data_IF_087394734639
#
_entry.id   IF_087394734639
#
_cell.length_a   1.000
_cell.length_b   1.000
_cell.length_c   1.000
_cell.angle_alpha   90.00
_cell.angle_beta   90.00
_cell.angle_gamma   90.00
#
_symmetry.space_group_name_H-M   'P 1'
#
loop_
_entity.id
_entity.type
_entity.pdbx_description
1 polymer ?
#
# COMPACT_ATOMS: atom_id res chain seq x y z
N UNK A 1 -7.06 5.88 -5.83
CA UNK A 1 -5.96 4.74 -5.95
C UNK A 1 -7.30 3.26 -6.00
N UNK A 2 -7.01 1.42 -6.40
CA UNK A 2 -7.72 0.78 -6.26
C UNK A 2 -8.03 0.75 -4.84
N UNK A 3 -9.04 0.27 -3.91
CA UNK A 3 -8.89 -0.61 -3.06
C UNK A 3 -10.38 -1.66 -2.50
N UNK A 4 -9.79 -2.59 -2.10
CA UNK A 4 -10.61 -3.91 -2.09
C UNK A 4 -10.76 -4.34 -0.56
N UNK A 5 -12.31 -4.62 -0.30
CA UNK A 5 -12.50 -5.22 0.86
C UNK A 5 -11.60 -6.70 1.83
N UNK A 6 -11.60 -6.72 2.82
CA UNK A 6 -10.85 -7.41 3.37
C UNK A 6 -12.04 -8.33 3.92
N UNK A 7 -13.04 -9.42 4.25
CA UNK A 7 -14.33 -10.03 4.66
C UNK A 7 -13.68 -11.52 5.39
N UNK A 8 -13.97 -11.21 6.53
CA UNK A 8 -13.61 -12.45 7.23
C UNK A 8 -14.71 -13.68 7.07
N UNK A 9 -14.68 -15.35 7.59
CA UNK A 9 -15.52 -15.83 7.65
C UNK A 9 -17.17 -16.20 7.92
N UNK A 10 -17.28 -15.05 8.56
CA UNK A 10 -18.68 -14.00 8.75
C UNK A 10 -19.22 -13.13 8.33
N UNK A 11 -18.52 -12.86 7.05
CA UNK A 11 -19.19 -11.56 6.34
C UNK A 11 -18.77 -10.09 6.54
N UNK A 12 -17.74 -9.79 7.75
CA UNK A 12 -17.33 -9.06 8.23
C UNK A 12 -16.67 -7.90 7.68
N UNK A 13 -16.03 -6.98 7.46
CA UNK A 13 -15.05 -5.94 6.91
C UNK A 13 -13.96 -6.05 7.69
N UNK A 14 -12.59 -6.98 7.43
CA UNK A 14 -11.98 -6.88 8.77
C UNK A 14 -10.93 -5.97 8.16
N UNK A 15 -10.95 -5.67 7.05
CA UNK A 15 -9.54 -4.45 6.26
C UNK A 15 -9.71 -3.87 5.05
N UNK A 16 -8.73 -3.74 4.68
CA UNK A 16 -8.81 -3.09 3.42
C UNK A 16 -7.60 -3.26 2.26
N UNK A 17 -7.71 -3.36 1.54
CA UNK A 17 -6.52 -3.85 0.43
C UNK A 17 -6.28 -2.67 -0.30
N UNK A 18 -4.74 -2.25 -0.60
CA UNK A 18 -4.79 -0.83 -1.17
C UNK A 18 -3.12 -1.30 -2.23
N UNK A 19 -3.70 -0.99 -3.63
CA UNK A 19 -3.21 -1.38 -4.38
C UNK A 19 -1.55 -0.29 -4.13
N UNK A 20 -0.51 -1.21 -4.44
CA UNK A 20 0.65 -0.32 -4.31
C UNK A 20 1.71 0.18 -4.96
N UNK A 21 0.99 0.05 -6.52
CA UNK A 21 2.11 0.80 -7.67
C UNK A 21 2.07 2.45 -7.46
N UNK A 22 1.71 2.94 -6.83
CA UNK A 22 1.68 4.55 -6.78
C UNK A 22 2.09 4.94 -5.08
N UNK A 23 2.18 4.11 -4.53
CA UNK A 23 1.75 3.94 -2.85
C UNK A 23 3.25 3.65 -1.92
N UNK A 24 3.95 4.64 -1.76
CA UNK A 24 4.74 4.21 -0.58
C UNK A 24 4.28 3.67 0.76
N UNK A 25 5.42 3.38 1.72
CA UNK A 25 4.95 3.21 3.37
C UNK A 25 4.82 4.63 3.88
N UNK A 26 5.68 5.70 3.92
CA UNK A 26 5.80 7.32 4.04
C UNK A 26 4.85 7.66 3.65
N UNK A 27 4.19 7.35 2.19
CA UNK A 27 2.80 8.14 2.33
C UNK A 27 1.61 7.47 2.58
N UNK A 28 1.68 6.13 3.13
CA UNK A 28 0.61 5.47 3.71
C UNK A 28 0.59 5.93 5.23
N UNK A 29 1.48 6.25 5.69
CA UNK A 29 1.53 6.92 7.23
C UNK A 29 0.95 8.12 6.83
N UNK A 30 1.34 9.23 6.04
CA UNK A 30 0.81 10.63 5.79
C UNK A 30 -0.52 10.03 5.57
N UNK A 31 -1.33 9.60 4.94
CA UNK A 31 -2.68 9.66 4.92
C UNK A 31 -3.43 9.30 6.24
N UNK A 32 -2.82 8.09 6.65
CA UNK A 32 -3.27 7.43 7.95
C UNK A 32 -3.27 8.63 9.46
N UNK A 33 -2.57 10.14 8.89
CA UNK A 33 -2.24 10.57 10.14
C UNK A 33 -3.47 11.53 9.75
N UNK A 34 -4.15 11.97 8.55
CA UNK A 34 -4.89 12.36 8.13
C UNK A 34 -6.53 12.25 8.63
N UNK A 35 -6.39 10.71 8.96
CA UNK A 35 -7.59 10.02 9.11
C UNK A 35 -7.92 10.56 11.10
N UNK A 36 -9.30 11.12 11.29
CA UNK A 36 -9.92 11.37 12.07
C UNK A 36 -9.87 9.86 13.25
N UNK A 37 -9.15 9.89 14.54
CA UNK A 37 -9.11 8.81 15.10
C UNK A 37 -8.08 7.62 15.32
N UNK A 38 -7.47 8.01 14.22
CA UNK A 38 -5.99 7.37 14.25
C UNK A 38 -5.33 7.95 15.16
N UNK A 39 -3.95 7.53 15.92
CA UNK A 39 -3.45 7.65 16.82
C UNK A 39 -2.23 7.05 17.24
N UNK A 40 -1.35 6.90 17.40
CA UNK A 40 -0.05 6.00 17.69
C UNK A 40 0.43 5.28 16.72
N UNK A 41 0.94 5.78 15.66
CA UNK A 41 1.60 4.96 14.60
C UNK A 41 2.72 4.93 14.80
N UNK A 42 3.72 4.05 14.32
CA UNK A 42 4.71 3.07 14.29
C UNK A 42 5.61 2.39 13.20
N UNK A 43 6.02 3.50 12.75
CA UNK A 43 6.75 2.91 11.61
C UNK A 43 8.20 2.02 11.65
N UNK A 44 8.08 0.58 11.04
CA UNK A 44 9.82 0.02 11.25
C UNK A 44 10.19 1.21 10.82
N UNK A 45 11.91 0.68 11.10
CA UNK A 45 12.92 1.17 11.05
C UNK A 45 13.84 0.56 9.85
N UNK A 46 13.95 1.63 9.23
CA UNK A 46 14.75 1.08 7.55
C UNK A 46 16.05 -0.26 7.57
N UNK A 47 16.60 -0.30 9.01
CA UNK A 47 17.21 -1.54 8.85
C UNK A 47 16.76 -2.91 10.38
N UNK A 48 15.49 -2.85 10.69
CA UNK A 48 15.17 -3.80 11.59
C UNK A 48 14.49 -5.00 11.28
N UNK A 49 14.69 -6.35 11.39
CA UNK A 49 14.66 -7.20 11.10
C UNK A 49 13.46 -7.70 11.88
N UNK A 50 12.26 -7.78 11.18
CA UNK A 50 10.92 -8.33 11.86
C UNK A 50 10.69 -9.41 10.50
N UNK A 51 10.77 -10.23 10.38
CA UNK A 51 10.11 -11.18 9.75
C UNK A 51 8.41 -11.31 9.96
N UNK A 52 7.61 -11.22 8.49
CA UNK A 52 6.35 -11.44 9.03
C UNK A 52 5.26 -10.25 8.11
N UNK A 53 6.37 -9.44 7.45
CA UNK A 53 5.54 -8.46 6.33
C UNK A 53 5.13 -6.90 6.81
N UNK A 54 4.97 -6.72 8.27
CA UNK A 54 4.33 -5.83 8.71
C UNK A 54 5.16 -4.47 8.47
N UNK A 55 4.60 -3.23 7.98
CA UNK A 55 5.45 -2.17 7.41
C UNK A 55 4.91 -1.00 8.66
N UNK A 56 3.76 -1.14 9.86
CA UNK A 56 2.84 0.21 9.86
C UNK A 56 2.08 -0.76 11.03
N UNK A 57 2.28 -0.05 12.44
CA UNK A 57 1.21 0.09 13.84
C UNK A 57 0.74 1.13 13.72
N UNK A 58 -0.57 0.84 13.88
CA UNK A 58 -1.04 2.48 14.65
C UNK A 58 -2.43 1.80 15.60
N UNK A 59 -3.45 2.42 16.17
CA UNK A 59 -4.88 2.43 16.67
C UNK A 59 -5.59 3.09 15.29
N UNK A 60 -6.83 2.64 15.43
CA UNK A 60 -8.04 3.80 15.05
C UNK A 60 -9.08 3.44 15.96
N UNK A 61 -9.57 4.38 16.76
CA UNK A 61 -10.80 4.55 17.17
C UNK A 61 -10.75 3.63 19.05
N UNK A 62 -8.89 3.99 19.35
CA UNK A 62 -8.46 2.77 19.86
C UNK A 62 -8.07 1.28 19.71
N UNK A 63 -8.93 1.09 18.62
CA UNK A 63 -8.63 -0.21 18.53
C UNK A 63 -6.88 -0.65 17.65
N UNK A 64 -6.05 -1.66 17.72
CA UNK A 64 -4.85 -2.03 17.37
C UNK A 64 -5.43 -2.43 15.46
N UNK A 65 -3.95 -1.73 14.91
CA UNK A 65 -4.30 -1.61 13.18
C UNK A 65 -2.60 -1.93 12.72
N UNK A 66 -2.82 -2.50 11.67
CA UNK A 66 -1.11 -2.84 11.21
C UNK A 66 -1.70 -2.56 9.53
N UNK A 67 -0.16 -2.42 9.44
CA UNK A 67 0.06 -2.23 7.28
C UNK A 67 0.62 -2.91 7.01
N UNK A 68 0.54 -4.35 6.24
CA UNK A 68 1.03 -5.74 6.14
C UNK A 68 1.26 -5.63 4.23
N UNK A 69 2.60 -6.33 4.10
CA UNK A 69 2.78 -6.63 2.92
C UNK A 69 2.41 -8.36 2.74
N UNK A 70 1.82 -8.97 2.16
CA UNK A 70 1.13 -10.32 2.40
C UNK A 70 1.98 -11.29 1.78
N UNK A 71 2.52 -10.73 0.37
CA UNK A 71 3.27 -11.57 -0.44
C UNK A 71 4.82 -11.20 -0.63
N UNK A 72 4.96 -10.10 -0.21
CA UNK A 72 6.38 -9.29 -0.44
C UNK A 72 6.85 -9.61 -1.76
N UNK A 73 6.36 -9.60 -2.68
CA UNK A 73 5.81 -9.13 -4.62
C UNK A 73 6.15 -7.50 -4.50
N UNK A 74 5.59 -6.68 -3.09
CA UNK A 74 5.07 -5.18 -3.61
C UNK A 74 3.85 -4.80 -4.45
N UNK A 75 3.06 -6.48 -4.17
CA UNK A 75 2.32 -5.64 -5.28
C UNK A 75 0.65 -4.98 -4.59
N UNK A 76 0.34 -5.26 -3.15
CA UNK A 76 -0.35 -4.47 -2.65
C UNK A 76 -0.12 -4.29 -1.00
N UNK A 77 -0.98 -3.72 -0.46
CA UNK A 77 -0.82 -3.46 1.49
C UNK A 77 -1.86 -3.83 1.90
N UNK A 78 -1.67 -4.29 3.10
CA UNK A 78 -3.20 -4.79 3.80
C UNK A 78 -3.55 -3.89 5.01
N UNK A 79 -4.30 -3.05 5.15
CA UNK A 79 -4.65 -2.49 6.22
C UNK A 79 -5.97 -3.22 7.00
N UNK A 80 -5.11 -3.82 8.23
CA UNK A 80 -6.08 -5.03 8.94
C UNK A 80 -6.11 -4.58 10.55
N UNK A 81 -7.34 -5.17 11.37
CA UNK A 81 -6.81 -5.27 12.26
C UNK A 81 -5.86 -5.97 12.68
N UNK A 82 -5.22 -6.18 14.00
CA UNK A 82 -4.01 -6.85 14.88
C UNK A 82 -4.78 -7.44 16.33
N UNK A 83 -6.18 -7.00 16.40
CA UNK A 83 -6.96 -6.98 17.92
C UNK A 83 -7.66 -8.01 18.05
N UNK A 84 -8.72 -7.96 19.07
CA UNK A 84 -10.03 -8.65 19.05
C UNK A 84 -10.90 -8.73 17.94
N UNK A 85 -11.13 -9.88 17.23
CA UNK A 85 -11.96 -10.06 16.02
C UNK A 85 -13.11 -9.46 16.41
N UNK A 86 -13.66 -9.81 17.52
CA UNK A 86 -15.02 -9.55 18.00
C UNK A 86 -15.60 -7.86 18.25
N UNK A 87 -14.95 -7.25 18.20
CA UNK A 87 -15.25 -5.78 17.98
C UNK A 87 -15.77 -5.54 17.03
N UNK A 88 -16.87 -4.35 16.86
CA UNK A 88 -17.09 -4.26 15.97
C UNK A 88 -16.57 -2.82 15.13
N UNK A 89 -15.75 -2.41 13.76
CA UNK A 89 -14.69 -1.43 13.96
C UNK A 89 -15.58 -1.02 12.69
N UNK A 90 -15.77 0.34 12.21
CA UNK A 90 -16.35 0.78 10.85
C UNK A 90 -14.99 1.71 10.12
N UNK A 91 -14.31 0.78 8.87
CA UNK A 91 -13.23 1.27 8.84
C UNK A 91 -13.11 1.97 7.26
N UNK A 92 -14.56 2.74 6.94
CA UNK A 92 -14.98 2.57 5.71
C UNK A 92 -14.28 4.33 5.67
N UNK A 93 -13.87 5.10 6.82
CA UNK A 93 -12.87 6.26 6.51
C UNK A 93 -11.48 6.19 6.18
N UNK A 94 -10.90 4.94 6.70
CA UNK A 94 -9.94 4.56 6.21
C UNK A 94 -9.86 4.31 4.58
N UNK A 95 -10.94 3.11 4.34
CA UNK A 95 -10.85 3.04 2.70
C UNK A 95 -11.20 4.77 1.90
N UNK A 96 -11.57 5.29 2.37
CA UNK A 96 -12.37 6.58 1.65
C UNK A 96 -10.98 7.55 1.62
N UNK A 97 -9.83 7.67 2.68
CA UNK A 97 -9.09 7.94 2.49
C UNK A 97 -8.04 7.36 1.33
N UNK A 98 -7.99 6.48 1.28
CA UNK A 98 -7.19 5.72 -0.06
C UNK A 98 -7.88 5.85 -1.20
N UNK A 99 -8.79 5.52 -1.29
CA UNK A 99 -9.50 5.48 -2.35
C UNK A 99 -9.99 6.66 -3.17
N UNK A 100 -10.02 7.63 -2.63
CA UNK A 100 -9.85 9.30 -2.72
C UNK A 100 -8.09 10.13 -3.11
N UNK A 101 -7.30 9.28 -2.55
CA UNK A 101 -5.64 9.27 -2.84
C UNK A 101 -5.90 9.52 -4.01
N UNK A 102 -5.10 10.47 -4.86
CA UNK A 102 -4.78 10.65 -6.16
C UNK A 102 -3.16 10.88 -5.88
N UNK A 103 -2.26 10.00 -6.46
CA UNK A 103 -0.25 10.19 -6.81
C UNK A 103 -0.40 11.05 -7.08
N UNK A 104 0.83 11.91 -6.86
CA UNK A 104 1.10 13.43 -7.46
C UNK A 104 1.36 12.73 -8.76
N UNK A 105 1.52 14.31 -9.96
CA UNK A 105 1.82 13.67 -11.25
C UNK A 105 3.11 13.64 -11.91
N UNK A 106 3.83 13.80 -10.31
CA UNK A 106 5.47 13.64 -10.38
C UNK A 106 5.74 11.94 -10.68
N UNK A 107 4.97 11.06 -9.91
CA UNK A 107 4.89 9.72 -9.87
C UNK A 107 4.34 8.85 -11.02
N UNK A 108 3.48 9.20 -12.15
CA UNK A 108 2.97 9.28 -13.12
C UNK A 108 4.11 9.27 -14.08
N UNK A 109 4.46 10.42 -14.08
CA UNK A 109 6.18 10.81 -15.31
C UNK A 109 7.19 9.88 -14.91
N UNK A 110 7.48 9.46 -13.87
CA UNK A 110 8.48 8.51 -13.47
C UNK A 110 8.29 7.04 -13.82
N UNK A 111 7.10 6.50 -14.15
CA UNK A 111 6.31 5.45 -14.85
C UNK A 111 6.77 5.33 -15.54
N UNK A 112 6.22 6.06 -16.33
CA UNK A 112 6.41 6.22 -17.88
C UNK A 112 7.74 6.25 -18.65
N UNK A 113 8.61 7.13 -17.79
CA UNK A 113 9.88 7.00 -18.39
C UNK A 113 10.54 5.83 -18.11
N UNK A 114 10.56 5.14 -17.16
CA UNK A 114 11.08 3.93 -16.55
C UNK A 114 11.15 3.39 -18.27
N UNK A 115 9.82 2.73 -17.99
CA UNK A 115 9.22 2.02 -19.01
C UNK A 115 9.61 2.73 -20.96
N UNK A 116 9.72 3.50 -21.09
CA UNK A 116 9.85 4.66 -22.22
C UNK A 116 11.75 3.41 -22.49
N UNK A 117 12.68 3.71 -21.37
CA UNK A 117 13.92 4.10 -21.60
C UNK A 117 14.47 1.88 -21.88
N UNK A 118 13.36 1.67 -21.41
CA UNK A 118 13.59 -0.08 -21.60
C UNK A 118 13.01 -0.44 -23.04
N UNK A 119 12.37 0.37 -23.43
CA UNK A 119 11.53 -0.51 -24.58
C UNK A 119 12.67 0.18 -25.52
N UNK A 120 13.12 1.29 -25.31
CA UNK A 120 14.07 1.62 -26.73
C UNK A 120 15.45 1.12 -26.71
N UNK A 121 16.14 0.69 -25.63
CA UNK A 121 16.91 -0.01 -24.79
C UNK A 121 16.77 -1.77 -25.80
N UNK A 122 15.72 -2.30 -26.17
CA UNK A 122 15.68 -3.56 -26.88
C UNK A 122 15.54 -3.30 -28.43
N UNK A 123 14.66 -2.52 -27.90
CA UNK A 123 14.29 -1.72 -29.42
C UNK A 123 15.47 -1.64 -30.76
N UNK A 124 16.51 -1.13 -30.05
CA UNK A 124 17.89 -0.62 -30.72
C UNK A 124 18.86 -1.98 -30.41
N UNK A 125 18.84 -2.95 -30.09
CA UNK A 125 19.17 -3.79 -29.38
C UNK A 125 18.88 -4.82 -30.90
N UNK A 126 17.42 -4.99 -31.22
CA UNK A 126 16.94 -5.89 -32.30
C UNK A 126 17.10 -5.30 -33.63
N UNK A 127 17.24 -4.36 -34.05
CA UNK A 127 17.30 -3.59 -34.96
C UNK A 127 18.83 -3.27 -35.04
N UNK A 128 19.38 -2.88 -34.17
CA UNK A 128 21.57 -3.20 -34.35
C UNK A 128 22.02 -4.41 -34.73
N UNK A 129 21.03 -5.26 -34.61
CA UNK A 129 21.65 -6.73 -35.52
C UNK A 129 21.81 -7.13 -36.73
N UNK A 130 21.18 -5.86 -37.65
CA UNK A 130 21.51 -6.03 -39.39
C UNK A 130 22.21 -5.01 -39.78
N UNK A 131 23.68 -4.92 -39.49
CA UNK A 131 24.28 -4.39 -40.53
C UNK A 131 25.65 -4.93 -39.36
N UNK A 132 26.18 -5.67 -40.20
CA UNK A 132 27.63 -6.34 -40.79
C UNK A 132 27.81 -8.01 -40.78
#
# INVERSE_FOLDING_TARGET
MNTYEIIDNRGRKVGVEVENIYIGIGRIVKLLKDIEGVSEIITRRLFGAFGNGVHVWFKYRGEPMQVVEPFQDNASYWIIRSGDENIELNIDAIEQAFSNYRPPMLVRFFGDLLTSRLFGKIYNTLLGRRKR
#
